data_IF_071798377559
#
_entry.id   IF_071798377559
#
_cell.length_a   1.000
_cell.length_b   1.000
_cell.length_c   1.000
_cell.angle_alpha   90.00
_cell.angle_beta   90.00
_cell.angle_gamma   90.00
#
_symmetry.space_group_name_H-M   'P 1'
#
loop_
_entity.id
_entity.type
_entity.pdbx_description
1 polymer ?
#
# COMPACT_ATOMS: atom_id res chain seq x y z
N UNK A 1 -9.02 -13.76 18.07
CA UNK A 1 -9.01 -12.15 17.99
C UNK A 1 -10.26 -11.76 18.26
N UNK A 2 -10.08 -10.32 18.40
CA UNK A 2 -11.36 -9.33 18.23
C UNK A 2 -11.19 -8.47 17.14
N UNK A 3 -12.19 -8.82 15.83
CA UNK A 3 -11.92 -8.53 14.36
C UNK A 3 -13.65 -7.96 14.64
N UNK A 4 -13.55 -5.98 13.85
CA UNK A 4 -14.30 -5.47 13.66
C UNK A 4 -14.54 -5.15 12.02
N UNK A 5 -15.64 -6.01 11.07
CA UNK A 5 -15.53 -5.73 9.72
C UNK A 5 -16.43 -4.03 9.65
N UNK A 6 -15.82 -3.52 8.73
CA UNK A 6 -16.33 -1.65 8.31
C UNK A 6 -17.06 -2.10 7.01
N UNK A 7 -18.24 -1.70 6.94
CA UNK A 7 -19.07 -1.93 5.69
C UNK A 7 -19.69 -0.61 5.49
N UNK A 8 -20.35 0.08 4.46
CA UNK A 8 -20.64 1.15 4.06
C UNK A 8 -22.00 1.26 4.54
N UNK A 9 -22.74 2.27 4.61
CA UNK A 9 -24.19 2.47 5.52
C UNK A 9 -24.69 3.50 4.53
N UNK A 10 -25.71 2.97 3.54
CA UNK A 10 -26.39 3.39 2.33
C UNK A 10 -27.69 4.23 2.85
N UNK A 11 -28.40 4.22 3.75
CA UNK A 11 -29.48 4.63 3.96
C UNK A 11 -29.97 6.12 3.88
N UNK A 12 -28.47 6.82 3.94
CA UNK A 12 -28.59 8.55 2.99
C UNK A 12 -28.29 8.41 1.99
N UNK A 13 -27.72 7.42 0.96
CA UNK A 13 -27.89 7.14 0.08
C UNK A 13 -28.49 7.53 -1.10
N UNK A 14 -28.64 8.41 -2.30
CA UNK A 14 -29.55 8.58 -3.37
C UNK A 14 -29.81 7.29 -4.44
N UNK A 15 -28.77 6.89 -4.23
CA UNK A 15 -28.34 5.36 -5.13
C UNK A 15 -28.73 4.24 -3.95
N UNK A 16 -29.93 3.16 -4.22
CA UNK A 16 -30.19 1.92 -3.79
C UNK A 16 -28.93 0.52 -4.42
N UNK A 17 -27.70 0.92 -3.45
CA UNK A 17 -26.99 -0.14 -3.38
C UNK A 17 -27.27 -1.36 -2.94
N UNK A 18 -27.97 -1.88 -2.02
CA UNK A 18 -28.33 -3.57 -1.62
C UNK A 18 -28.25 -4.18 -2.91
N UNK A 19 -28.61 -3.92 -4.17
CA UNK A 19 -28.91 -4.98 -5.01
C UNK A 19 -27.14 -5.23 -5.36
N UNK A 20 -26.29 -4.53 -5.00
CA UNK A 20 -25.30 -4.74 -6.22
C UNK A 20 -24.25 -4.97 -4.63
N UNK A 21 -24.30 -4.56 -3.48
CA UNK A 21 -23.31 -4.29 -2.38
C UNK A 21 -24.05 -4.53 -1.52
N UNK A 22 -25.05 -6.01 -1.15
CA UNK A 22 -25.48 -6.20 0.28
C UNK A 22 -24.11 -6.39 1.28
N UNK A 23 -24.65 -6.63 2.35
CA UNK A 23 -24.08 -6.75 3.91
C UNK A 23 -23.31 -7.84 3.52
N UNK A 24 -21.89 -8.06 4.30
CA UNK A 24 -21.41 -9.32 4.30
C UNK A 24 -20.81 -9.23 5.82
N UNK A 25 -21.56 -11.03 6.09
CA UNK A 25 -20.73 -11.33 7.22
C UNK A 25 -19.89 -12.40 6.79
N UNK A 26 -18.97 -11.60 7.93
CA UNK A 26 -17.53 -12.35 7.79
C UNK A 26 -17.71 -13.69 8.79
N UNK A 27 -18.59 -13.67 10.03
CA UNK A 27 -18.24 -14.61 11.27
C UNK A 27 -18.17 -15.87 10.67
N UNK A 28 -18.52 -16.59 9.76
CA UNK A 28 -18.56 -17.86 9.67
C UNK A 28 -16.69 -18.03 9.05
N UNK A 29 -16.33 -16.96 8.30
CA UNK A 29 -15.13 -17.62 7.42
C UNK A 29 -14.16 -17.10 9.05
N UNK A 30 -14.19 -16.93 9.84
CA UNK A 30 -13.31 -16.47 11.54
C UNK A 30 -13.52 -17.39 12.60
N UNK A 31 -13.95 -18.78 12.02
CA UNK A 31 -14.41 -19.43 13.41
C UNK A 31 -13.44 -19.52 14.73
N UNK A 32 -14.19 -18.91 15.74
CA UNK A 32 -13.03 -18.83 17.18
C UNK A 32 -12.63 -17.70 17.43
N UNK A 33 -12.63 -16.67 16.19
CA UNK A 33 -12.45 -15.18 16.74
C UNK A 33 -13.89 -14.24 17.12
N UNK A 34 -13.59 -13.49 17.87
CA UNK A 34 -14.69 -12.28 18.25
C UNK A 34 -15.19 -12.14 16.72
N UNK A 35 -16.25 -11.66 16.12
CA UNK A 35 -16.03 -10.69 14.67
C UNK A 35 -17.62 -9.87 14.90
N UNK A 36 -17.26 -8.37 14.99
CA UNK A 36 -18.32 -7.45 15.25
C UNK A 36 -18.52 -7.03 13.93
N UNK A 37 -19.39 -6.36 13.63
CA UNK A 37 -20.25 -5.41 12.13
C UNK A 37 -20.44 -4.10 12.51
N UNK A 38 -19.48 -3.38 11.53
CA UNK A 38 -19.88 -1.45 12.07
C UNK A 38 -19.81 -1.27 10.76
N UNK A 39 -21.29 -0.14 10.89
CA UNK A 39 -21.74 0.26 9.65
C UNK A 39 -21.25 2.01 9.42
N UNK A 40 -20.68 1.69 8.29
CA UNK A 40 -19.88 3.51 8.45
C UNK A 40 -20.62 4.61 7.77
N UNK A 41 -21.23 5.70 8.52
CA UNK A 41 -21.98 6.36 7.32
C UNK A 41 -20.77 7.99 7.55
N UNK A 42 -20.91 8.31 5.94
CA UNK A 42 -19.82 8.66 5.14
C UNK A 42 -19.54 10.43 6.19
N UNK A 43 -20.38 11.21 6.73
CA UNK A 43 -20.63 12.36 7.62
C UNK A 43 -19.89 11.67 9.39
N UNK A 44 -20.07 10.86 9.36
CA UNK A 44 -19.64 10.55 11.25
C UNK A 44 -18.18 9.78 10.89
N UNK A 45 -18.11 8.75 9.70
CA UNK A 45 -16.57 7.52 9.89
C UNK A 45 -15.93 7.98 11.05
N UNK A 46 -15.16 8.95 10.97
CA UNK A 46 -13.88 9.24 12.31
C UNK A 46 -14.37 9.23 13.35
N UNK A 47 -15.66 9.59 13.85
CA UNK A 47 -16.35 9.57 15.20
C UNK A 47 -17.00 8.38 15.74
N UNK A 48 -17.32 7.72 14.22
CA UNK A 48 -17.57 5.96 14.55
C UNK A 48 -16.39 5.25 14.44
N UNK A 49 -15.26 5.43 13.96
CA UNK A 49 -14.30 4.58 14.37
C UNK A 49 -12.86 5.20 15.19
N UNK A 50 -13.45 6.28 16.08
CA UNK A 50 -12.67 6.57 17.27
C UNK A 50 -13.14 6.07 18.59
N UNK A 51 -14.83 5.83 18.23
CA UNK A 51 -15.48 4.89 19.81
C UNK A 51 -15.22 3.60 19.22
N UNK A 52 -14.98 3.08 17.79
CA UNK A 52 -14.97 1.08 18.14
C UNK A 52 -13.18 1.43 18.33
N UNK A 53 -12.30 2.33 18.27
CA UNK A 53 -11.09 1.97 18.49
C UNK A 53 -10.85 1.94 20.09
N UNK A 54 -11.50 2.30 20.86
CA UNK A 54 -11.66 2.24 22.54
C UNK A 54 -12.36 1.00 22.71
N UNK A 55 -12.83 0.52 22.05
CA UNK A 55 -13.43 -0.88 22.64
C UNK A 55 -12.12 -2.26 22.04
N UNK A 56 -11.08 -1.86 21.66
CA UNK A 56 -10.04 -2.55 22.00
C UNK A 56 -9.52 -3.78 21.18
N UNK A 57 -10.37 -4.00 19.17
CA UNK A 57 -9.94 -4.37 18.63
C UNK A 57 -8.76 -4.77 18.33
N UNK A 58 -8.57 -6.13 18.00
CA UNK A 58 -7.00 -6.73 17.35
C UNK A 58 -6.75 -6.08 15.67
N UNK A 59 -8.17 -5.70 14.85
CA UNK A 59 -7.97 -5.56 13.60
C UNK A 59 -8.96 -4.99 12.91
N UNK A 60 -8.83 -3.68 12.17
CA UNK A 60 -10.37 -3.55 11.24
C UNK A 60 -9.99 -4.33 9.87
N UNK A 61 -11.65 -5.35 9.74
CA UNK A 61 -11.16 -5.55 8.11
C UNK A 61 -12.18 -4.27 7.41
N UNK A 62 -11.41 -3.78 6.49
CA UNK A 62 -11.97 -2.70 5.70
C UNK A 62 -12.61 -3.12 4.57
N UNK A 63 -13.83 -3.20 4.43
CA UNK A 63 -14.34 -3.26 3.30
C UNK A 63 -15.73 -2.15 2.31
N UNK A 64 -14.94 -1.17 2.55
CA UNK A 64 -16.05 0.02 2.41
C UNK A 64 -15.03 0.24 0.73
N UNK A 65 -15.54 0.63 -0.05
CA UNK A 65 -15.25 0.75 -1.63
C UNK A 65 -15.80 1.75 -2.16
N UNK A 66 -16.47 2.57 -1.80
CA UNK A 66 -16.80 3.67 -2.24
C UNK A 66 -16.27 4.70 -3.11
N UNK A 67 -16.48 5.43 -4.24
CA UNK A 67 -16.19 6.23 -4.97
C UNK A 67 -15.50 7.62 -4.01
N UNK A 68 -14.52 8.49 -4.59
CA UNK A 68 -14.10 9.97 -3.79
C UNK A 68 -16.02 10.82 -3.57
N UNK A 69 -15.66 10.42 -4.92
CA UNK A 69 -17.23 11.44 -5.47
C UNK A 69 -18.34 11.53 -4.93
N UNK A 70 -18.75 9.89 -4.17
CA UNK A 70 -19.78 9.36 -4.11
C UNK A 70 -19.99 9.95 -1.98
N UNK A 71 -21.10 10.06 -1.81
CA UNK A 71 -21.33 10.52 -0.70
C UNK A 71 -21.43 9.13 0.49
N UNK A 72 -20.60 8.03 -0.14
CA UNK A 72 -20.25 6.67 0.48
C UNK A 72 -19.06 6.56 1.16
N UNK A 73 -19.02 5.86 2.06
CA UNK A 73 -17.46 5.82 3.24
C UNK A 73 -16.82 5.23 1.81
N UNK A 74 -15.22 5.82 2.04
CA UNK A 74 -14.22 5.44 1.02
C UNK A 74 -12.77 5.83 1.64
N UNK A 75 -12.26 6.82 0.98
CA UNK A 75 -10.82 7.00 1.70
C UNK A 75 -10.98 7.65 2.79
N UNK A 76 -11.96 7.87 3.23
CA UNK A 76 -11.89 8.72 4.25
C UNK A 76 -12.11 7.84 5.81
N UNK A 77 -12.44 6.60 5.43
CA UNK A 77 -12.05 5.30 6.19
C UNK A 77 -10.50 5.40 6.82
N UNK A 78 -10.26 5.37 5.73
CA UNK A 78 -8.46 5.03 5.82
C UNK A 78 -7.78 6.10 6.08
N UNK A 79 -8.19 7.60 5.92
CA UNK A 79 -7.29 8.62 6.85
C UNK A 79 -7.83 8.96 8.09
N UNK A 80 -8.72 8.00 8.10
CA UNK A 80 -9.39 8.38 9.92
C UNK A 80 -8.69 6.97 10.65
N UNK A 81 -8.80 5.83 10.10
CA UNK A 81 -8.24 4.79 10.72
C UNK A 81 -6.14 4.71 11.15
N UNK A 82 -6.26 5.52 9.50
CA UNK A 82 -4.20 6.29 10.22
C UNK A 82 -4.24 7.25 10.97
N UNK A 83 -5.09 7.99 11.14
CA UNK A 83 -5.25 9.34 11.82
C UNK A 83 -5.15 8.74 13.63
N UNK A 84 -5.96 7.88 13.46
CA UNK A 84 -6.50 6.79 14.83
C UNK A 84 -5.50 5.80 15.32
N UNK A 85 -4.35 5.49 14.44
CA UNK A 85 -3.31 4.39 14.26
C UNK A 85 -4.08 3.28 14.80
N UNK A 86 -5.05 2.72 14.17
CA UNK A 86 -5.76 1.79 14.09
C UNK A 86 -5.15 0.98 12.93
N UNK A 87 -5.11 -0.71 13.79
CA UNK A 87 -4.60 -1.60 12.65
C UNK A 87 -5.68 -1.93 11.49
N UNK A 88 -5.10 -1.98 10.19
CA UNK A 88 -6.47 -2.59 9.54
C UNK A 88 -5.99 -3.04 8.06
N UNK A 89 -7.66 -3.77 7.45
CA UNK A 89 -6.75 -4.44 6.36
C UNK A 89 -7.03 -3.59 5.11
N UNK A 90 -6.55 -4.03 3.41
CA UNK A 90 -6.84 -3.25 2.74
C UNK A 90 -5.55 -2.23 2.24
N UNK A 91 -5.58 -1.50 1.08
CA UNK A 91 -4.38 -0.47 0.74
C UNK A 91 -4.32 0.69 1.53
N UNK A 92 -3.21 1.22 1.50
CA UNK A 92 -3.03 2.38 2.40
C UNK A 92 -4.00 3.74 1.23
N UNK A 93 -3.89 5.00 1.84
CA UNK A 93 -4.54 6.29 1.30
C UNK A 93 -4.01 6.62 -0.01
N UNK A 94 -2.81 6.19 -0.32
CA UNK A 94 -1.71 6.16 -1.33
C UNK A 94 -2.03 5.32 -2.45
N UNK A 95 -2.50 4.38 -2.25
CA UNK A 95 -2.91 2.86 -3.29
C UNK A 95 -4.19 3.13 -3.13
N UNK A 96 -5.15 3.98 -2.66
CA UNK A 96 -6.80 3.34 -3.05
C UNK A 96 -7.37 3.54 -4.58
N UNK A 97 -6.99 4.79 -4.71
CA UNK A 97 -7.43 4.76 -6.53
C UNK A 97 -6.53 5.54 -7.75
N UNK A 98 -5.31 5.23 -7.68
CA UNK A 98 -3.80 5.26 -8.66
C UNK A 98 -4.54 6.13 -9.72
N UNK A 99 -4.28 6.83 -10.64
CA UNK A 99 -4.26 6.91 -11.82
C UNK A 99 -4.02 6.08 -12.90
N UNK A 100 -4.91 6.07 -13.85
CA UNK A 100 -4.44 4.97 -15.32
C UNK A 100 -3.00 5.57 -15.46
N UNK A 101 -2.91 6.80 -16.01
CA UNK A 101 -1.31 6.88 -16.09
C UNK A 101 -0.15 6.43 -15.14
N UNK A 102 -0.63 6.31 -13.95
CA UNK A 102 0.34 5.82 -12.44
C UNK A 102 0.68 4.62 -13.13
N UNK A 103 -0.57 3.74 -13.15
CA UNK A 103 -0.84 2.50 -13.47
C UNK A 103 0.43 1.89 -14.81
N UNK A 104 0.45 2.65 -15.51
CA UNK A 104 1.19 2.56 -17.04
C UNK A 104 2.33 2.88 -16.47
N UNK A 105 2.73 3.69 -16.18
CA UNK A 105 4.06 4.02 -15.92
C UNK A 105 4.81 3.03 -14.96
N UNK A 106 4.20 2.45 -14.11
CA UNK A 106 4.50 1.58 -13.38
C UNK A 106 5.17 0.00 -14.26
N UNK A 107 3.92 -0.05 -14.80
CA UNK A 107 3.98 -1.54 -15.85
C UNK A 107 5.48 -1.06 -16.82
N UNK A 108 5.18 -0.10 -17.01
CA UNK A 108 6.46 0.63 -18.15
C UNK A 108 7.95 0.38 -17.15
N UNK A 109 8.11 0.71 -16.44
CA UNK A 109 9.21 0.90 -15.43
C UNK A 109 8.91 -0.79 -14.71
N UNK A 110 8.65 -1.47 -14.43
CA UNK A 110 8.58 -2.91 -14.54
C UNK A 110 8.85 -3.66 -15.49
N UNK A 111 8.99 -3.37 -17.15
CA UNK A 111 9.09 -4.17 -18.08
C UNK A 111 7.80 -4.90 -18.70
N UNK A 112 6.22 -5.19 -18.35
CA UNK A 112 5.30 -5.59 -18.23
C UNK A 112 4.30 -4.46 -19.21
N UNK A 113 4.27 -5.07 -20.49
CA UNK A 113 3.71 -4.69 -21.36
C UNK A 113 2.18 -4.30 -20.93
N UNK A 114 1.96 -2.53 -21.30
CA UNK A 114 0.32 -2.42 -21.29
C UNK A 114 -0.02 -1.53 -22.99
N UNK A 115 -0.89 -1.33 -23.55
CA UNK A 115 -1.84 -0.72 -24.66
C UNK A 115 -0.75 0.36 -24.71
N UNK A 116 -0.48 1.26 -25.74
CA UNK A 116 -0.07 2.13 -25.90
C UNK A 116 -1.32 3.60 -25.52
N UNK A 117 -1.48 4.47 -25.40
CA UNK A 117 -2.11 5.04 -24.44
C UNK A 117 -1.97 6.83 -24.90
N UNK A 118 -2.90 8.10 -24.97
CA UNK A 118 -2.95 9.24 -24.94
C UNK A 118 -3.80 9.71 -24.21
N UNK A 119 -3.93 11.26 -23.91
CA UNK A 119 -4.86 11.93 -22.72
C UNK A 119 -5.18 12.99 -24.35
N UNK A 120 -6.77 13.27 -24.76
CA UNK A 120 -6.97 13.75 -25.95
C UNK A 120 -7.14 13.35 -27.02
N UNK A 121 -8.20 13.94 -27.93
CA UNK A 121 -8.35 13.38 -29.24
C UNK A 121 -7.21 13.43 -29.91
N UNK A 122 -6.36 14.58 -30.35
CA UNK A 122 -5.71 15.05 -31.90
C UNK A 122 -4.53 13.93 -31.51
N UNK A 123 -3.54 14.15 -29.92
CA UNK A 123 -2.81 12.87 -29.69
C UNK A 123 -2.92 11.74 -30.03
N UNK A 124 -3.96 11.05 -29.63
CA UNK A 124 -4.60 9.40 -30.10
C UNK A 124 -4.95 9.65 -31.45
N UNK A 125 -5.46 10.02 -32.22
CA UNK A 125 -5.23 9.97 -33.67
C UNK A 125 -4.25 9.80 -34.15
N UNK A 126 -3.67 10.69 -34.23
CA UNK A 126 -1.57 10.99 -34.77
C UNK A 126 -1.06 9.44 -34.62
N UNK A 127 -1.14 9.22 -33.22
CA UNK A 127 -0.22 8.48 -32.44
C UNK A 127 -0.69 6.44 -32.43
N UNK A 128 -2.03 6.17 -31.93
CA UNK A 128 -2.34 5.34 -31.67
C UNK A 128 -3.19 4.74 -32.44
N UNK A 129 -3.48 3.17 -32.83
CA UNK A 129 -3.33 2.72 -33.89
C UNK A 129 -5.48 2.15 -33.67
N UNK A 130 -6.02 1.96 -34.60
CA UNK A 130 -7.60 1.45 -34.37
C UNK A 130 -7.42 -0.14 -34.43
N UNK A 131 -8.56 -0.19 -33.57
CA UNK A 131 -9.50 0.36 -32.88
C UNK A 131 -9.16 0.66 -31.19
N UNK A 132 -9.38 1.86 -30.94
CA UNK A 132 -9.39 2.53 -30.13
C UNK A 132 -9.71 2.24 -28.86
N UNK A 133 -9.93 2.23 -27.49
CA UNK A 133 -10.98 2.05 -26.31
C UNK A 133 -11.23 3.69 -25.52
N UNK A 134 -11.71 4.15 -25.64
CA UNK A 134 -12.24 5.83 -24.74
C UNK A 134 -12.67 5.23 -23.56
N UNK A 135 -12.03 5.80 -22.28
CA UNK A 135 -12.50 5.38 -20.41
C UNK A 135 -11.71 6.45 -20.02
N UNK A 136 -12.74 7.21 -18.89
CA UNK A 136 -12.20 7.89 -17.73
C UNK A 136 -10.95 7.41 -17.20
N UNK A 137 -10.32 8.98 -17.34
CA UNK A 137 -8.77 8.83 -17.14
C UNK A 137 -8.63 8.77 -15.13
N UNK A 138 -9.43 8.51 -14.70
CA UNK A 138 -9.97 8.51 -13.14
C UNK A 138 -11.24 7.46 -13.29
N UNK A 139 -11.20 7.19 -12.15
CA UNK A 139 -12.43 6.21 -12.02
C UNK A 139 -12.11 4.31 -12.67
N UNK A 140 -12.91 3.68 -11.52
CA UNK A 140 -12.59 2.08 -11.64
C UNK A 140 -14.24 1.16 -11.77
N UNK A 141 -14.36 0.23 -11.76
CA UNK A 141 -15.48 -0.31 -11.76
C UNK A 141 -16.27 -0.18 -13.11
N UNK A 142 -15.46 0.19 -14.33
CA UNK A 142 -15.92 0.35 -15.27
C UNK A 142 -16.90 1.22 -15.76
N UNK A 143 -16.91 2.28 -14.86
CA UNK A 143 -17.48 3.44 -14.64
C UNK A 143 -17.64 4.50 -16.27
N UNK A 144 -18.30 4.62 -16.82
CA UNK A 144 -18.20 5.64 -18.09
C UNK A 144 -17.98 4.45 -19.11
N UNK A 145 -17.86 3.08 -19.10
CA UNK A 145 -17.23 1.85 -20.28
C UNK A 145 -18.53 1.40 -20.67
N UNK A 146 -19.31 1.68 -21.82
CA UNK A 146 -20.08 1.02 -22.45
C UNK A 146 -19.53 0.54 -23.84
N UNK A 147 -20.54 0.14 -24.94
CA UNK A 147 -20.10 -0.52 -26.30
C UNK A 147 -19.65 0.35 -26.81
N UNK A 148 -20.32 1.71 -26.88
CA UNK A 148 -19.37 3.64 -27.59
C UNK A 148 -18.53 3.55 -27.05
N UNK A 149 -17.94 2.65 -26.17
CA UNK A 149 -15.77 2.78 -25.23
C UNK A 149 -15.09 2.00 -26.57
N UNK A 150 -15.73 1.23 -27.62
CA UNK A 150 -14.49 0.99 -28.55
C UNK A 150 -15.10 1.44 -29.50
N UNK A 151 -13.76 2.69 -30.07
CA UNK A 151 -14.17 3.09 -31.21
C UNK A 151 -13.73 2.77 -32.70
N UNK A 152 -13.81 2.98 -33.66
CA UNK A 152 -13.31 2.00 -34.67
C UNK A 152 -13.07 3.43 -36.00
N UNK A 153 -13.67 4.79 -35.61
CA UNK A 153 -13.64 5.99 -36.60
C UNK A 153 -12.77 6.72 -35.57
N UNK A 154 -12.43 8.32 -36.19
CA UNK A 154 -11.96 9.37 -35.78
C UNK A 154 -13.24 9.91 -34.75
N UNK A 155 -14.01 9.85 -35.74
CA UNK A 155 -15.54 10.31 -35.50
C UNK A 155 -16.30 9.92 -33.69
N UNK A 156 -16.32 8.64 -33.67
CA UNK A 156 -16.46 7.15 -32.30
C UNK A 156 -15.70 7.97 -31.26
N UNK A 157 -13.97 8.08 -31.61
CA UNK A 157 -13.10 8.52 -31.00
C UNK A 157 -13.67 10.22 -30.16
N UNK A 158 -13.79 11.35 -30.86
CA UNK A 158 -14.27 12.47 -31.05
C UNK A 158 -15.13 12.76 -29.72
N UNK A 159 -16.60 11.83 -30.07
CA UNK A 159 -17.91 11.62 -29.58
C UNK A 159 -17.59 11.42 -28.05
N UNK A 160 -17.07 9.95 -28.11
CA UNK A 160 -16.81 9.14 -26.52
C UNK A 160 -16.07 10.31 -26.12
N UNK A 161 -14.81 10.58 -26.44
CA UNK A 161 -13.72 11.81 -25.19
C UNK A 161 -14.57 12.91 -25.08
N UNK A 162 -15.66 13.60 -25.95
CA UNK A 162 -16.42 14.84 -25.66
C UNK A 162 -17.53 14.18 -24.18
N UNK A 163 -17.85 13.20 -24.48
CA UNK A 163 -18.82 12.45 -23.10
C UNK A 163 -18.76 12.33 -22.03
N UNK A 164 -17.18 11.45 -22.13
CA UNK A 164 -16.31 11.30 -20.66
C UNK A 164 -16.02 12.30 -20.28
N UNK A 165 -15.00 13.55 -21.18
CA UNK A 165 -14.72 14.19 -20.04
C UNK A 165 -15.49 15.57 -19.89
N UNK A 166 -16.82 15.17 -20.21
CA UNK A 166 -18.36 16.30 -19.74
C UNK A 166 -18.44 15.21 -18.12
N UNK A 167 -18.58 14.42 -18.16
CA UNK A 167 -19.13 13.08 -17.27
C UNK A 167 -17.89 13.38 -15.85
N UNK A 168 -16.32 12.62 -16.58
CA UNK A 168 -15.56 12.18 -15.65
C UNK A 168 -13.93 13.01 -15.39
N UNK A 169 -14.54 14.31 -16.07
CA UNK A 169 -13.50 15.36 -16.59
C UNK A 169 -12.06 15.28 -16.94
N UNK A 170 -11.87 14.01 -17.06
CA UNK A 170 -10.82 13.45 -18.03
C UNK A 170 -11.65 12.34 -19.10
N UNK A 171 -10.23 12.05 -20.34
CA UNK A 171 -10.41 11.00 -21.21
C UNK A 171 -9.36 9.95 -21.50
N UNK A 172 -9.00 9.03 -21.26
CA UNK A 172 -7.53 8.19 -21.57
C UNK A 172 -8.18 7.65 -23.29
N UNK A 173 -7.86 7.73 -24.25
CA UNK A 173 -7.82 6.80 -25.21
C UNK A 173 -6.70 5.56 -25.46
N UNK A 174 -7.05 4.31 -25.99
CA UNK A 174 -5.90 3.53 -25.92
C UNK A 174 -6.45 2.71 -26.94
N UNK A 175 -5.03 1.98 -27.06
CA UNK A 175 -5.21 0.69 -28.15
C UNK A 175 -5.90 -0.34 -27.78
N UNK A 176 -7.11 -0.68 -28.27
CA UNK A 176 -7.60 -1.98 -27.58
C UNK A 176 -6.90 -3.10 -28.23
N UNK A 177 -6.48 -3.92 -27.43
CA UNK A 177 -6.08 -5.26 -27.66
C UNK A 177 -7.08 -6.12 -27.64
N UNK A 178 -7.16 -6.97 -28.74
CA UNK A 178 -8.11 -8.08 -28.94
C UNK A 178 -7.57 -9.29 -28.41
N UNK A 179 -8.50 -10.21 -27.74
CA UNK A 179 -8.46 -11.44 -27.29
C UNK A 179 -9.03 -11.52 -26.06
N UNK A 180 -8.52 -12.85 -25.43
CA UNK A 180 -8.82 -13.04 -24.25
C UNK A 180 -8.12 -12.00 -23.21
N UNK A 181 -9.38 -12.18 -22.16
CA UNK A 181 -9.33 -11.35 -20.64
C UNK A 181 -8.69 -12.23 -19.47
N UNK A 182 -8.11 -11.75 -18.53
CA UNK A 182 -7.63 -12.53 -17.37
C UNK A 182 -7.63 -11.77 -15.82
N UNK A 183 -8.19 -11.91 -15.08
CA UNK A 183 -8.12 -10.83 -13.54
C UNK A 183 -7.09 -12.31 -12.65
N UNK A 184 -6.14 -11.20 -11.88
CA UNK A 184 -5.34 -11.82 -10.97
C UNK A 184 -5.24 -11.30 -9.18
N UNK A 185 -5.88 -12.19 -8.47
CA UNK A 185 -5.88 -11.81 -7.10
C UNK A 185 -4.38 -11.47 -6.38
N UNK A 186 -3.85 -10.36 -6.18
CA UNK A 186 -2.85 -9.77 -5.45
C UNK A 186 -2.78 -9.69 -3.98
N UNK A 187 -1.90 -10.48 -3.35
CA UNK A 187 -2.30 -9.75 -1.59
C UNK A 187 -0.69 -9.55 -1.18
N UNK A 188 -0.43 -8.67 0.03
CA UNK A 188 0.96 -8.39 1.03
C UNK A 188 0.95 -9.79 1.52
N UNK A 189 2.39 -10.16 1.45
CA UNK A 189 2.71 -11.40 2.21
C UNK A 189 3.22 -10.66 3.35
N UNK A 190 2.88 -11.02 4.58
CA UNK A 190 2.83 -11.21 5.70
C UNK A 190 4.40 -11.25 6.79
N UNK A 191 5.17 -12.25 5.91
CA UNK A 191 6.41 -13.04 6.23
C UNK A 191 7.18 -11.97 5.58
N UNK A 192 7.32 -11.47 3.93
CA UNK A 192 7.91 -10.89 3.47
C UNK A 192 7.35 -9.96 2.44
N UNK A 193 7.13 -8.68 2.38
CA UNK A 193 6.48 -7.75 2.13
C UNK A 193 6.70 -7.32 0.67
N UNK A 194 8.61 -8.26 0.16
CA UNK A 194 8.92 -8.16 -0.97
C UNK A 194 8.72 -8.83 -2.02
N UNK A 195 7.81 -9.62 -1.51
CA UNK A 195 7.42 -11.20 -1.91
C UNK A 195 5.58 -11.16 -2.13
N UNK A 196 4.92 -10.77 -3.11
CA UNK A 196 3.80 -10.62 -2.75
C UNK A 196 3.06 -11.98 -2.75
N UNK A 197 2.07 -12.42 -2.95
CA UNK A 197 1.23 -13.52 -2.55
C UNK A 197 -0.02 -13.63 -4.36
N UNK A 198 0.68 -14.16 -4.93
CA UNK A 198 -0.46 -14.37 -6.09
C UNK A 198 -1.13 -15.60 -5.69
N UNK A 199 -2.92 -15.31 -6.55
CA UNK A 199 -3.75 -16.14 -6.04
C UNK A 199 -3.76 -17.01 -7.70
N UNK A 200 -5.11 -17.87 -7.61
CA UNK A 200 -5.12 -18.62 -9.16
C UNK A 200 -5.62 -17.87 -9.92
N UNK A 201 -5.44 -17.42 -11.29
CA UNK A 201 -5.73 -16.35 -12.14
C UNK A 201 -7.23 -17.20 -13.04
N UNK A 202 -7.98 -16.69 -12.96
CA UNK A 202 -9.39 -16.41 -13.82
C UNK A 202 -9.25 -16.02 -15.31
N UNK A 203 -10.02 -16.97 -16.27
CA UNK A 203 -10.40 -16.13 -17.94
C UNK A 203 -11.50 -15.75 -17.47
N UNK A 204 -11.95 -14.45 -17.74
CA UNK A 204 -13.50 -13.94 -18.60
C UNK A 204 -14.02 -14.37 -19.83
N UNK A 205 -14.93 -15.79 -19.83
CA UNK A 205 -15.52 -15.70 -20.96
C UNK A 205 -16.51 -14.83 -21.63
N UNK A 206 -16.28 -14.00 -22.97
CA UNK A 206 -17.04 -13.31 -23.32
C UNK A 206 -18.67 -14.05 -23.82
N UNK A 207 -19.97 -13.64 -23.76
CA UNK A 207 -21.09 -14.06 -24.24
C UNK A 207 -21.01 -13.27 -25.62
N UNK A 208 -21.42 -14.17 -27.19
CA UNK A 208 -21.17 -14.34 -28.19
C UNK A 208 -21.40 -12.65 -28.18
N UNK A 209 -20.98 -12.10 -29.42
CA UNK A 209 -21.18 -10.67 -29.53
C UNK A 209 -20.51 -9.38 -28.80
N UNK A 210 -20.13 -9.88 -27.32
CA UNK A 210 -18.99 -9.10 -26.64
C UNK A 210 -17.88 -9.42 -26.76
N UNK A 211 -16.85 -8.02 -26.64
CA UNK A 211 -15.52 -8.13 -26.42
C UNK A 211 -14.86 -7.75 -25.66
N UNK A 212 -15.55 -7.30 -24.16
CA UNK A 212 -15.02 -6.65 -22.97
C UNK A 212 -15.86 -6.34 -22.09
N UNK A 213 -15.72 -6.43 -21.07
CA UNK A 213 -16.83 -5.93 -19.38
C UNK A 213 -17.31 -4.44 -20.01
N UNK A 214 -18.55 -4.25 -20.47
CA UNK A 214 -19.38 -3.39 -19.66
C UNK A 214 -19.94 -2.90 -18.58
N UNK A 215 -20.26 -2.42 -18.02
CA UNK A 215 -20.91 -1.58 -17.03
C UNK A 215 -21.81 -2.45 -16.64
N UNK A 216 -22.65 -2.59 -18.16
CA UNK A 216 -24.21 -4.08 -17.87
C UNK A 216 -23.75 -5.16 -17.43
N UNK A 217 -22.80 -5.63 -18.09
CA UNK A 217 -22.00 -6.89 -18.01
C UNK A 217 -21.51 -7.08 -16.69
N UNK A 218 -21.26 -5.91 -16.38
CA UNK A 218 -21.03 -6.26 -14.65
C UNK A 218 -21.92 -6.75 -13.66
N UNK A 219 -22.60 -5.65 -13.76
CA UNK A 219 -24.11 -5.48 -13.05
C UNK A 219 -24.95 -6.31 -13.32
N UNK A 220 -25.51 -6.98 -14.45
CA UNK A 220 -27.05 -7.30 -15.07
C UNK A 220 -26.61 -9.53 -15.41
N UNK A 221 -25.35 -9.47 -15.24
CA UNK A 221 -25.09 -10.51 -15.84
C UNK A 221 -23.68 -11.17 -15.34
N UNK A 222 -24.23 -11.64 -14.18
CA UNK A 222 -23.16 -12.50 -12.91
C UNK A 222 -23.61 -13.62 -13.35
N UNK A 223 -22.84 -14.30 -14.71
CA UNK A 223 -22.64 -16.03 -14.67
C UNK A 223 -21.29 -16.24 -14.04
N UNK A 224 -21.56 -16.99 -13.26
CA UNK A 224 -20.26 -18.12 -12.76
C UNK A 224 -19.57 -18.78 -13.59
N UNK A 225 -20.32 -19.05 -14.78
CA UNK A 225 -19.78 -20.23 -15.67
C UNK A 225 -18.67 -19.02 -16.61
N UNK A 226 -19.09 -17.78 -16.46
CA UNK A 226 -18.30 -17.01 -17.68
C UNK A 226 -16.81 -16.53 -16.37
N UNK A 227 -16.36 -16.87 -15.37
CA UNK A 227 -14.95 -16.73 -14.49
C UNK A 227 -14.74 -18.11 -14.70
N UNK A 228 -13.48 -18.76 -15.50
CA UNK A 228 -12.83 -19.89 -15.46
C UNK A 228 -11.51 -20.08 -14.85
N UNK A 229 -11.05 -20.77 -14.18
CA UNK A 229 -9.48 -20.86 -13.65
C UNK A 229 -8.75 -21.25 -15.16
N UNK A 230 -7.73 -20.66 -15.16
CA UNK A 230 -7.16 -20.87 -16.12
C UNK A 230 -6.59 -22.46 -15.91
N UNK A 231 -6.40 -23.31 -16.65
CA UNK A 231 -5.65 -24.59 -16.38
C UNK A 231 -4.43 -24.45 -17.34
N UNK A 232 -4.01 -23.88 -17.52
CA UNK A 232 -2.61 -23.69 -18.49
C UNK A 232 -1.31 -23.62 -17.28
N UNK A 233 -0.84 -24.15 -16.44
CA UNK A 233 -0.01 -23.95 -15.56
C UNK A 233 0.85 -22.45 -16.12
N UNK A 234 1.72 -22.84 -17.34
CA UNK A 234 2.39 -22.00 -18.01
C UNK A 234 1.69 -20.86 -18.40
N UNK A 235 0.91 -20.45 -18.63
CA UNK A 235 -0.18 -19.09 -18.66
C UNK A 235 -0.20 -18.68 -17.35
N UNK A 236 -0.82 -19.38 -16.02
CA UNK A 236 -1.46 -18.98 -15.10
C UNK A 236 0.26 -18.22 -14.36
N UNK A 237 1.12 -18.89 -14.56
CA UNK A 237 2.36 -18.80 -14.14
C UNK A 237 3.14 -17.29 -14.71
N UNK A 238 3.19 -17.04 -15.72
CA UNK A 238 3.53 -15.58 -16.25
C UNK A 238 2.38 -14.57 -15.86
N UNK A 239 0.82 -14.78 -15.62
CA UNK A 239 -0.30 -13.74 -15.16
C UNK A 239 0.23 -13.59 -13.66
N UNK A 240 0.69 -14.71 -12.84
CA UNK A 240 0.96 -14.43 -11.31
C UNK A 240 2.16 -13.56 -11.36
N UNK A 241 3.05 -14.21 -12.18
CA UNK A 241 4.51 -12.75 -12.18
C UNK A 241 4.16 -11.87 -12.56
N UNK A 242 3.44 -11.64 -13.61
CA UNK A 242 3.30 -10.14 -14.17
C UNK A 242 2.53 -9.27 -12.81
N UNK A 243 1.53 -9.80 -12.30
CA UNK A 243 0.46 -9.20 -11.49
C UNK A 243 1.54 -9.02 -10.19
N UNK A 244 2.32 -9.95 -9.51
CA UNK A 244 2.75 -9.70 -8.42
C UNK A 244 4.16 -8.56 -8.90
N UNK A 245 4.47 -8.81 -10.35
CA UNK A 245 5.63 -7.30 -10.85
C UNK A 245 4.76 -5.93 -10.72
N UNK A 246 3.94 -5.97 -11.10
CA UNK A 246 3.11 -4.76 -10.87
C UNK A 246 2.81 -4.20 -9.44
N UNK A 247 2.40 -5.06 -8.75
CA UNK A 247 1.96 -4.81 -7.20
C UNK A 247 3.20 -4.64 -6.44
N UNK A 248 4.28 -5.12 -6.43
CA UNK A 248 6.00 -4.79 -5.84
C UNK A 248 5.74 -3.85 -6.78
N UNK A 249 5.91 -3.16 -8.16
CA UNK A 249 6.23 -1.96 -8.75
C UNK A 249 5.42 -0.92 -7.61
N UNK A 250 3.98 -0.79 -7.49
CA UNK A 250 3.73 0.02 -6.50
C UNK A 250 3.72 0.14 -4.97
N UNK A 251 4.52 -0.71 -4.23
CA UNK A 251 5.21 -1.11 -3.39
C UNK A 251 3.91 -1.30 -2.54
N UNK A 252 3.03 -2.63 -3.21
CA UNK A 252 1.89 -2.70 -3.11
C UNK A 252 1.69 -3.31 -1.19
N UNK A 253 0.38 -2.62 -0.91
CA UNK A 253 0.08 -2.87 0.66
C UNK A 253 -1.44 -3.83 0.56
N UNK A 254 -1.97 -4.28 1.30
CA UNK A 254 -3.29 -5.00 1.61
C UNK A 254 -3.07 -6.08 0.18
N UNK A 255 -4.02 -5.87 -0.60
CA UNK A 255 -4.64 -6.91 -1.69
C UNK A 255 -4.74 -5.80 -3.23
N UNK A 256 -4.77 -6.58 -3.97
CA UNK A 256 -5.10 -5.73 -5.15
C UNK A 256 -6.00 -7.05 -6.33
N UNK A 257 -6.78 -6.32 -7.39
CA UNK A 257 -6.93 -7.59 -8.18
C UNK A 257 -6.53 -6.59 -9.69
N UNK A 258 -5.75 -6.86 -10.94
CA UNK A 258 -4.91 -7.42 -11.60
C UNK A 258 -5.72 -7.47 -12.55
N UNK A 259 -6.02 -6.65 -14.03
CA UNK A 259 -6.54 -6.79 -14.99
C UNK A 259 -5.43 -7.46 -16.42
N UNK A 260 -5.61 -8.07 -17.55
CA UNK A 260 -4.83 -8.60 -18.30
C UNK A 260 -6.01 -8.53 -19.60
N UNK A 261 -5.04 -8.57 -20.92
CA UNK A 261 -5.62 -9.46 -21.90
C UNK A 261 -3.87 -9.55 -22.60
N UNK A 262 -4.74 -10.47 -23.66
CA UNK A 262 -3.63 -11.45 -24.20
C UNK A 262 -4.05 -11.45 -25.53
N UNK A 263 -3.38 -10.93 -26.23
CA UNK A 263 -3.44 -11.18 -28.19
C UNK A 263 -2.14 -12.44 -28.88
N UNK A 264 -2.67 -13.50 -29.00
CA UNK A 264 -1.37 -14.60 -28.97
C UNK A 264 -0.63 -14.65 -28.70
N UNK A 265 0.49 -14.14 -27.98
CA UNK A 265 1.30 -14.58 -27.46
C UNK A 265 1.98 -13.07 -26.42
N UNK A 266 1.29 -12.38 -26.67
CA UNK A 266 1.33 -10.72 -25.76
C UNK A 266 0.57 -10.92 -24.64
N UNK A 267 1.00 -10.28 -23.52
CA UNK A 267 0.45 -10.36 -22.50
C UNK A 267 0.17 -9.08 -22.25
N UNK A 268 -0.71 -8.32 -21.65
CA UNK A 268 -0.91 -6.83 -21.49
C UNK A 268 -1.60 -6.70 -20.41
N UNK A 269 -0.91 -5.51 -19.53
CA UNK A 269 -1.39 -5.09 -18.27
C UNK A 269 -2.53 -4.59 -18.98
N UNK A 270 -3.72 -4.19 -17.98
CA UNK A 270 -5.15 -3.21 -18.38
C UNK A 270 -4.90 -2.18 -17.27
N UNK A 271 -5.38 -2.46 -15.37
CA UNK A 271 -5.33 -1.86 -14.77
C UNK A 271 -4.70 -2.84 -13.10
N UNK A 272 -5.16 -1.88 -12.37
CA UNK A 272 -4.85 -2.74 -10.74
C UNK A 272 -5.88 -2.09 -10.20
N UNK A 273 -6.39 -2.70 -9.34
CA UNK A 273 -7.81 -2.21 -8.22
C UNK A 273 -7.59 -2.43 -6.99
N UNK A 274 -6.78 -1.79 -6.31
CA UNK A 274 -6.35 -2.01 -4.56
C UNK A 274 -7.49 -2.51 -3.81
N UNK A 275 -8.54 -1.05 -4.04
CA UNK A 275 -10.25 -1.69 -3.24
C UNK A 275 -11.12 -2.29 -4.16
N UNK A 276 -10.64 -3.52 -4.03
CA UNK A 276 -11.46 -4.35 -5.10
C UNK A 276 -12.37 -5.23 -3.95
N UNK A 277 -13.56 -5.41 -4.91
CA UNK A 277 -14.81 -6.31 -3.98
C UNK A 277 -14.62 -7.21 -3.68
N UNK A 278 -14.71 -7.78 -3.02
CA UNK A 278 -14.06 -9.32 -2.26
C UNK A 278 -15.19 -9.96 -0.93
N UNK A 279 -15.73 -11.00 -0.79
CA UNK A 279 -16.34 -11.91 0.51
C UNK A 279 -17.69 -11.58 0.26
N UNK A 280 -18.04 -11.19 -1.09
CA UNK A 280 -19.87 -11.45 -1.42
C UNK A 280 -20.44 -12.94 -1.65
N UNK A 281 -21.72 -12.56 -0.53
CA UNK A 281 -22.68 -13.47 -0.80
C UNK A 281 -22.84 -14.43 -2.24
N UNK A 282 -23.47 -15.56 -2.10
CA UNK A 282 -23.55 -16.12 -3.06
C UNK A 282 -24.34 -15.58 -3.98
N UNK A 283 -24.58 -15.36 -5.28
CA UNK A 283 -24.96 -14.42 -5.99
C UNK A 283 -24.83 -12.90 -6.67
N UNK A 284 -23.85 -12.66 -5.68
CA UNK A 284 -23.10 -11.31 -5.55
C UNK A 284 -22.03 -11.52 -6.13
N UNK A 285 -21.24 -12.40 -5.83
CA UNK A 285 -19.76 -12.65 -6.02
C UNK A 285 -19.10 -12.03 -7.15
N UNK A 286 -18.13 -11.10 -6.49
CA UNK A 286 -17.12 -10.75 -8.12
C UNK A 286 -16.05 -11.47 -8.10
N UNK A 287 -15.30 -10.72 -9.18
CA UNK A 287 -13.85 -11.42 -9.80
C UNK A 287 -13.40 -12.07 -8.69
N UNK A 288 -13.08 -11.15 -7.56
CA UNK A 288 -12.02 -11.49 -6.95
C UNK A 288 -12.22 -13.09 -5.89
N UNK A 289 -14.06 -12.93 -5.19
CA UNK A 289 -14.39 -14.20 -5.19
C UNK A 289 -14.97 -15.60 -6.05
N UNK A 290 -14.52 -15.49 -7.12
CA UNK A 290 -14.64 -16.19 -8.49
C UNK A 290 -12.78 -17.06 -8.22
N UNK A 291 -11.93 -16.13 -8.16
CA UNK A 291 -10.24 -16.24 -8.06
C UNK A 291 -10.51 -17.11 -6.39
N UNK A 292 -10.65 -16.79 -5.70
CA UNK A 292 -10.67 -17.72 -4.23
C UNK A 292 -11.00 -19.18 -4.29
N UNK A 293 -12.52 -19.11 -5.08
CA UNK A 293 -13.07 -19.99 -4.77
C UNK A 293 -12.83 -21.30 -6.14
N UNK A 294 -11.47 -20.68 -6.55
CA UNK A 294 -10.41 -21.90 -7.52
C UNK A 294 -9.53 -21.84 -7.21
N UNK A 295 -8.92 -20.76 -6.08
CA UNK A 295 -7.88 -20.94 -5.53
C UNK A 295 -7.48 -21.87 -4.22
N UNK A 296 -6.33 -22.44 -3.57
CA UNK A 296 -6.62 -23.44 -2.73
C UNK A 296 -6.61 -23.21 -1.20
N UNK A 297 -6.30 -21.50 -1.11
CA UNK A 297 -6.34 -20.94 -0.01
C UNK A 297 -7.89 -20.33 0.32
N UNK A 298 -8.98 -20.28 -0.55
CA UNK A 298 -10.39 -20.22 -0.38
C UNK A 298 -10.61 -18.93 0.58
N UNK A 299 -11.27 -18.28 0.68
CA UNK A 299 -11.93 -17.14 1.27
C UNK A 299 -11.63 -16.67 2.89
N UNK A 300 -11.37 -18.40 3.30
CA UNK A 300 -11.31 -17.89 4.82
C UNK A 300 -9.50 -17.92 5.02
N UNK A 301 -9.32 -18.67 4.22
CA UNK A 301 -7.51 -18.83 4.13
C UNK A 301 -7.14 -17.04 3.70
N UNK A 302 -7.98 -16.51 2.65
CA UNK A 302 -7.61 -15.11 2.29
C UNK A 302 -7.74 -14.37 3.47
N UNK A 303 -8.76 -14.42 3.84
CA UNK A 303 -9.44 -13.39 4.87
C UNK A 303 -7.84 -13.17 6.23
N UNK A 304 -7.53 -14.62 6.43
CA UNK A 304 -6.45 -14.33 7.67
C UNK A 304 -5.45 -13.70 7.14
N UNK A 305 -4.84 -14.15 5.96
CA UNK A 305 -3.99 -13.75 5.13
C UNK A 305 -3.66 -12.23 5.36
N UNK A 306 -5.07 -10.88 4.92
CA UNK A 306 -5.07 -10.11 4.83
C UNK A 306 -5.05 -9.30 6.07
N UNK A 307 -5.61 -9.75 6.90
CA UNK A 307 -5.64 -9.48 8.28
C UNK A 307 -3.68 -9.87 9.61
N UNK A 308 -3.26 -10.91 8.71
CA UNK A 308 -1.98 -10.74 9.29
C UNK A 308 -1.13 -9.82 8.84
N UNK A 309 -1.36 -9.57 7.33
CA UNK A 309 -0.78 -8.60 6.90
C UNK A 309 -0.61 -7.12 7.39
N UNK A 310 -2.25 -6.87 7.67
CA UNK A 310 -2.69 -5.68 8.54
C UNK A 310 -1.79 -5.63 9.44
N UNK A 311 -2.35 -6.18 10.51
CA UNK A 311 -1.23 -6.08 11.80
C UNK A 311 0.09 -6.63 12.04
N UNK A 312 0.65 -7.20 10.79
CA UNK A 312 2.38 -6.90 10.35
C UNK A 312 2.72 -5.44 10.16
N UNK A 313 1.83 -5.09 9.17
CA UNK A 313 2.52 -3.76 8.76
C UNK A 313 1.83 -2.28 9.68
N UNK A 314 0.68 -2.61 10.97
CA UNK A 314 0.85 -1.62 11.87
C UNK A 314 1.20 -1.91 12.76
N UNK A 315 2.01 -2.72 13.00
CA UNK A 315 3.43 -3.04 14.37
C UNK A 315 4.60 -2.62 13.36
N UNK A 316 4.92 -2.61 12.13
CA UNK A 316 6.03 -1.97 11.53
C UNK A 316 6.13 -0.93 11.79
N UNK A 317 4.70 0.27 11.48
CA UNK A 317 4.47 1.56 11.58
C UNK A 317 4.99 2.00 12.81
N UNK A 318 4.64 1.47 14.08
CA UNK A 318 4.05 1.92 15.46
C UNK A 318 5.78 2.02 15.94
N UNK A 319 6.29 3.35 16.62
CA UNK A 319 7.25 3.67 17.02
C UNK A 319 7.23 2.43 18.21
N UNK A 320 8.43 2.03 18.38
CA UNK A 320 8.74 1.25 19.04
C UNK A 320 9.41 1.77 20.28
N UNK A 321 9.89 3.31 20.27
CA UNK A 321 10.18 3.92 21.68
C UNK A 321 9.37 5.09 22.40
N UNK A 322 9.46 5.53 23.48
CA UNK A 322 8.96 6.37 23.76
C UNK A 322 9.79 7.67 24.05
N UNK A 323 9.81 8.59 24.60
CA UNK A 323 11.11 10.15 24.85
C UNK A 323 10.55 10.17 26.25
N UNK A 324 11.43 9.95 27.18
CA UNK A 324 11.15 9.91 28.57
C UNK A 324 12.67 11.21 28.91
N UNK A 325 12.11 11.21 30.68
CA UNK A 325 12.89 12.21 31.06
C UNK A 325 14.49 11.16 31.73
N UNK A 326 15.76 11.54 31.38
CA UNK A 326 16.68 11.16 31.78
C UNK A 326 17.55 11.30 32.99
N UNK A 327 17.92 11.20 34.16
CA UNK A 327 18.50 11.72 35.17
C UNK A 327 19.94 11.85 34.65
N UNK A 328 20.42 11.44 33.75
CA UNK A 328 21.85 11.79 33.15
C UNK A 328 22.05 12.68 32.34
N UNK A 329 21.34 12.80 31.54
CA UNK A 329 21.39 13.76 29.89
C UNK A 329 20.08 14.19 30.26
N UNK A 330 19.36 14.35 30.64
CA UNK A 330 18.10 15.17 30.75
C UNK A 330 17.06 14.46 30.18
N UNK A 331 17.28 13.79 28.67
CA UNK A 331 16.19 13.25 28.00
C UNK A 331 16.30 11.46 27.46
N UNK A 332 16.00 10.61 27.05
CA UNK A 332 16.49 9.63 26.33
C UNK A 332 15.22 9.08 25.83
N UNK A 333 15.40 7.83 25.18
CA UNK A 333 14.33 7.03 24.85
C UNK A 333 13.93 5.99 25.14
N UNK A 334 13.40 5.53 25.03
CA UNK A 334 12.72 3.62 25.99
C UNK A 334 11.79 3.22 25.05
N UNK A 335 12.33 1.95 25.29
CA UNK A 335 11.39 0.84 24.73
C UNK A 335 10.01 0.99 24.83
N UNK A 336 9.29 0.47 23.99
CA UNK A 336 7.74 0.29 24.54
C UNK A 336 7.00 -0.93 24.52
N UNK A 337 8.07 -1.86 24.18
CA UNK A 337 7.71 -3.00 23.95
C UNK A 337 9.08 -4.35 23.90
N UNK A 338 9.06 -5.51 24.40
CA UNK A 338 9.98 -6.41 24.53
C UNK A 338 10.48 -6.76 22.91
N UNK A 339 11.78 -6.24 22.55
CA UNK A 339 12.49 -6.77 21.52
C UNK A 339 13.32 -7.70 21.75
N UNK A 340 14.01 -8.14 20.80
CA UNK A 340 14.66 -9.89 20.17
C UNK A 340 15.68 -9.19 19.52
N UNK A 341 17.25 -9.62 19.68
CA UNK A 341 18.26 -9.20 19.20
C UNK A 341 18.28 -9.22 17.53
N UNK A 342 18.57 -8.52 17.06
CA UNK A 342 18.05 -8.55 15.04
C UNK A 342 17.22 -7.64 14.84
N UNK A 343 16.45 -7.36 15.91
CA UNK A 343 15.16 -6.71 15.73
C UNK A 343 14.91 -5.56 14.84
N UNK A 344 14.12 -4.74 14.09
CA UNK A 344 14.37 -2.99 14.10
C UNK A 344 13.79 -2.16 15.25
N UNK A 345 14.62 -1.10 15.57
CA UNK A 345 14.07 -0.92 16.61
C UNK A 345 13.40 0.72 15.91
N UNK A 346 13.82 1.06 14.95
CA UNK A 346 13.85 1.83 14.07
C UNK A 346 14.26 2.14 12.38
N UNK A 347 13.52 2.59 11.60
CA UNK A 347 13.80 2.33 10.27
C UNK A 347 14.43 4.00 10.07
N UNK A 348 15.72 4.05 9.40
CA UNK A 348 16.01 4.83 9.10
C UNK A 348 16.06 5.94 7.57
N UNK A 349 15.80 4.73 6.54
CA UNK A 349 15.63 4.78 5.65
C UNK A 349 14.21 5.38 5.15
N UNK A 350 13.12 5.44 6.19
CA UNK A 350 12.06 6.11 5.92
C UNK A 350 11.76 7.52 6.33
N UNK A 351 13.31 8.19 6.90
CA UNK A 351 13.42 9.02 7.58
C UNK A 351 13.86 10.42 6.26
N UNK A 352 13.70 11.74 6.76
CA UNK A 352 14.45 12.65 6.04
C UNK A 352 15.59 12.81 6.23
N UNK A 353 16.42 12.74 5.40
CA UNK A 353 17.78 12.55 5.47
C UNK A 353 18.65 13.13 4.91
N UNK A 354 19.66 14.15 4.87
CA UNK A 354 20.48 14.62 4.08
C UNK A 354 22.09 13.20 3.78
N UNK A 355 22.26 12.98 2.53
CA UNK A 355 23.54 12.39 2.40
C UNK A 355 24.87 13.13 1.73
N UNK A 356 25.96 13.24 2.33
CA UNK A 356 27.04 14.32 1.67
C UNK A 356 28.38 13.57 2.15
N UNK A 357 29.23 14.20 1.29
CA UNK A 357 30.58 14.10 1.68
C UNK A 357 31.21 15.29 2.20
N UNK A 358 32.13 14.94 3.51
CA UNK A 358 32.50 16.29 4.46
C UNK A 358 33.32 17.24 3.26
N UNK A 359 33.69 17.14 2.25
CA UNK A 359 34.14 18.15 1.01
C UNK A 359 32.87 19.30 0.70
N UNK A 360 32.03 18.58 0.51
CA UNK A 360 30.69 19.45 0.17
C UNK A 360 29.86 19.96 0.89
N UNK A 361 30.03 19.13 1.98
CA UNK A 361 29.30 20.35 3.10
C UNK A 361 30.32 21.62 3.69
N UNK A 362 31.44 21.56 3.71
CA UNK A 362 32.39 22.61 4.30
C UNK A 362 32.15 23.62 3.01
N UNK A 363 32.19 23.23 2.01
CA UNK A 363 32.06 23.47 0.55
C UNK A 363 30.60 24.49 0.38
N UNK A 364 29.92 24.02 0.90
CA UNK A 364 28.61 24.41 -0.13
C UNK A 364 27.67 24.72 1.33
N UNK A 365 27.29 24.45 2.37
CA UNK A 365 25.96 24.07 3.29
C UNK A 365 26.75 25.77 3.74
N UNK A 366 25.57 26.45 4.48
CA UNK A 366 26.25 27.40 5.26
C UNK A 366 26.27 27.45 6.87
N UNK A 367 27.01 27.81 7.45
CA UNK A 367 27.28 28.61 8.81
C UNK A 367 27.26 27.43 9.59
N UNK A 368 25.91 27.43 9.83
CA UNK A 368 24.42 26.84 10.65
C UNK A 368 24.43 25.69 10.68
N UNK A 369 23.95 25.18 9.22
CA UNK A 369 24.10 23.58 9.17
C UNK A 369 25.76 23.01 9.06
N UNK A 370 27.04 23.91 8.75
CA UNK A 370 28.12 23.28 9.07
C UNK A 370 28.34 22.67 10.51
N UNK A 371 27.94 23.58 11.27
CA UNK A 371 28.34 23.11 12.97
C UNK A 371 27.23 22.30 13.04
N UNK A 372 25.87 22.21 12.92
CA UNK A 372 24.87 21.02 13.22
C UNK A 372 25.47 19.85 12.67
N UNK A 373 26.38 19.71 11.46
CA UNK A 373 26.89 18.59 10.48
C UNK A 373 28.00 18.01 12.18
N UNK A 374 29.18 18.99 12.44
CA UNK A 374 30.05 19.08 13.38
C UNK A 374 29.22 18.34 14.05
N UNK A 375 28.18 18.65 14.67
CA UNK A 375 27.79 17.66 16.32
C UNK A 375 26.82 16.87 16.15
N UNK A 376 26.10 16.49 14.97
CA UNK A 376 25.06 15.63 14.98
C UNK A 376 25.07 14.76 13.64
N UNK A 377 26.03 14.86 12.50
CA UNK A 377 26.32 14.10 11.34
C UNK A 377 26.90 13.12 11.97
N UNK A 378 26.17 11.48 11.44
CA UNK A 378 26.93 10.09 11.38
C UNK A 378 27.82 9.87 10.21
N UNK A 379 28.82 9.22 10.64
CA UNK A 379 29.29 8.22 9.28
C UNK A 379 28.54 7.18 8.85
N UNK A 380 27.98 7.56 7.76
CA UNK A 380 27.51 6.25 6.79
C UNK A 380 28.07 5.29 5.82
N UNK A 381 29.58 5.85 5.77
CA UNK A 381 30.06 4.80 5.34
C UNK A 381 31.09 5.76 4.02
N UNK A 382 32.44 5.35 3.52
CA UNK A 382 33.11 5.44 2.33
C UNK A 382 33.12 7.08 1.99
N UNK A 383 33.44 7.92 3.26
CA UNK A 383 33.39 9.35 3.61
C UNK A 383 32.31 10.07 3.41
N UNK A 384 30.68 9.39 3.14
CA UNK A 384 29.50 10.02 3.12
C UNK A 384 29.14 10.31 4.58
N UNK A 385 28.10 10.99 4.63
CA UNK A 385 27.97 11.59 5.67
C UNK A 385 26.39 11.37 6.06
N UNK A 386 26.20 11.01 7.18
CA UNK A 386 24.12 11.36 7.22
C UNK A 386 23.71 12.33 8.24
N UNK A 387 23.30 13.23 7.59
CA UNK A 387 22.70 14.19 8.86
C UNK A 387 21.14 13.82 8.57
N UNK A 388 20.33 13.94 9.26
CA UNK A 388 18.79 13.62 9.99
C UNK A 388 18.18 15.19 9.72
N UNK A 389 16.64 15.45 8.97
CA UNK A 389 16.57 16.92 9.30
C UNK A 389 15.87 17.29 10.73
N UNK A 390 16.13 18.73 10.73
CA UNK A 390 15.19 18.77 12.27
C UNK A 390 13.79 18.82 12.26
N UNK A 391 13.24 17.46 12.03
CA UNK A 391 11.76 17.66 12.36
C UNK A 391 11.76 17.42 13.78
N UNK A 392 11.01 18.17 14.66
CA UNK A 392 10.65 18.39 16.50
C UNK A 392 9.82 16.66 16.09
N UNK A 393 9.50 16.18 16.14
CA UNK A 393 8.08 15.51 15.72
C UNK A 393 9.29 13.77 15.57
N UNK A 394 10.05 13.95 14.72
CA UNK A 394 11.34 12.93 14.69
C UNK A 394 12.26 12.58 15.60
N UNK A 395 12.57 13.84 16.52
CA UNK A 395 14.00 13.56 17.63
C UNK A 395 13.46 12.78 18.32
N UNK A 396 14.47 12.26 18.56
CA UNK A 396 14.71 10.61 19.22
C UNK A 396 16.67 11.12 20.03
N UNK A 397 16.28 11.66 20.94
CA UNK A 397 17.50 12.23 22.16
C UNK A 397 17.96 10.24 22.17
N UNK A 398 19.00 9.57 21.87
CA UNK A 398 19.86 7.98 22.10
C UNK A 398 20.95 8.78 22.52
N UNK A 399 20.99 8.50 23.95
CA UNK A 399 21.86 8.37 24.73
C UNK A 399 22.91 7.31 24.36
N UNK A 400 24.99 7.72 24.82
CA UNK A 400 25.48 6.60 24.83
C UNK A 400 25.45 5.92 26.14
N UNK A 401 25.74 4.57 25.78
CA UNK A 401 26.66 3.68 26.64
C UNK A 401 27.73 3.08 25.71
N UNK A 402 29.06 3.07 26.82
CA UNK A 402 29.98 1.93 26.45
C UNK A 402 29.44 0.26 26.02
N UNK A 403 28.21 0.02 26.76
CA UNK A 403 27.48 -1.57 26.85
C UNK A 403 26.41 -1.21 25.85
N UNK A 404 25.90 -0.96 24.33
CA UNK A 404 24.84 -0.37 24.19
C UNK A 404 24.19 -1.49 24.10
N UNK A 405 22.86 -1.12 23.86
CA UNK A 405 21.48 -2.66 23.90
C UNK A 405 20.84 -1.84 22.05
N UNK A 406 21.35 -1.06 21.25
CA UNK A 406 21.32 -0.66 19.97
C UNK A 406 22.24 -0.23 19.03
N UNK A 407 22.40 -0.51 17.89
CA UNK A 407 23.17 -0.30 16.77
C UNK A 407 22.63 0.34 15.69
N UNK A 408 23.65 0.41 14.53
CA UNK A 408 23.36 1.09 13.23
C UNK A 408 23.28 -0.10 12.73
N UNK A 409 22.60 -1.21 11.69
CA UNK A 409 23.14 -1.78 10.22
C UNK A 409 21.86 -0.72 9.08
N UNK A 410 23.21 -0.58 8.34
CA UNK A 410 22.81 0.73 7.19
C UNK A 410 21.99 1.46 8.23
N UNK A 411 20.82 2.28 7.67
CA UNK A 411 20.49 3.68 7.91
C UNK A 411 19.64 3.10 9.23
N UNK A 412 19.03 1.52 9.28
CA UNK A 412 18.50 1.24 10.54
C UNK A 412 19.04 1.20 11.89
N UNK A 413 18.04 1.64 12.60
CA UNK A 413 18.46 1.06 14.47
C UNK A 413 18.06 -0.14 15.02
N UNK A 414 18.93 -0.90 15.26
CA UNK A 414 18.37 -2.54 15.18
C UNK A 414 18.79 -2.84 17.07
N UNK A 415 18.21 -4.19 17.41
CA UNK A 415 18.78 -4.50 18.96
C UNK A 415 20.04 -5.33 18.40
N UNK A 416 20.95 -4.92 19.61
CA UNK A 416 22.25 -5.49 19.62
C UNK A 416 22.18 -6.91 20.73
N UNK A 417 21.18 -7.09 21.22
CA UNK A 417 20.84 -7.96 22.15
C UNK A 417 19.52 -8.09 22.59
N UNK A 418 18.39 -8.80 23.43
CA UNK A 418 17.16 -8.58 24.04
C UNK A 418 16.76 -7.50 24.33
N UNK A 419 15.96 -6.69 24.67
CA UNK A 419 15.86 -5.16 25.03
C UNK A 419 14.05 -5.89 25.73
N UNK A 420 13.88 -4.65 27.10
CA UNK A 420 12.69 -5.50 27.67
C UNK A 420 11.75 -3.87 27.96
N UNK A 421 10.63 -4.08 27.67
CA UNK A 421 9.86 -2.94 27.62
C UNK A 421 10.11 -2.25 28.53
N UNK A 422 10.29 -0.34 28.81
CA UNK A 422 11.00 0.38 29.70
C UNK A 422 12.47 0.28 29.82
N UNK A 423 12.94 -0.17 29.06
CA UNK A 423 14.62 -0.61 29.09
C UNK A 423 14.89 1.09 28.34
N UNK A 424 16.01 1.71 28.71
CA UNK A 424 16.66 2.86 27.73
C UNK A 424 17.16 2.27 26.74
N UNK A 425 17.20 2.97 25.59
CA UNK A 425 17.47 2.53 23.99
C UNK A 425 18.66 3.67 24.10
N UNK A 426 19.91 2.66 23.99
CA UNK A 426 21.41 3.54 24.27
C UNK A 426 21.99 2.87 22.93
N UNK A 427 23.19 3.27 22.37
CA UNK A 427 24.16 3.39 21.29
C UNK A 427 25.31 3.67 21.44
N UNK A 428 26.14 3.28 20.98
CA UNK A 428 27.56 3.63 20.97
C UNK A 428 28.27 4.90 19.91
N UNK A 429 28.56 5.89 20.57
CA UNK A 429 28.79 7.02 19.50
C UNK A 429 29.98 7.10 18.90
N UNK A 430 30.99 6.40 19.49
CA UNK A 430 32.43 5.96 18.69
C UNK A 430 32.48 5.10 17.72
N UNK A 431 31.22 4.84 17.16
CA UNK A 431 31.15 3.97 16.12
C UNK A 431 30.73 4.68 14.72
N UNK A 432 29.94 5.57 14.89
CA UNK A 432 29.24 6.41 14.23
C UNK A 432 29.55 7.60 13.98
N UNK A 433 29.89 8.37 15.31
CA UNK A 433 29.90 9.82 15.39
C UNK A 433 30.92 10.60 14.46
N UNK A 434 30.37 11.82 14.01
CA UNK A 434 31.84 12.39 13.12
C UNK A 434 33.21 12.26 13.81
N UNK A 435 33.94 12.36 13.51
CA UNK A 435 35.23 12.76 13.31
C UNK A 435 35.47 14.20 13.99
N UNK A 436 35.12 15.05 13.54
CA UNK A 436 35.08 16.49 13.95
C UNK A 436 34.27 16.72 15.17
N UNK A 437 33.65 15.87 15.70
CA UNK A 437 32.72 16.12 17.01
C UNK A 437 34.01 16.31 18.22
N UNK A 438 33.42 16.98 18.94
CA UNK A 438 34.29 17.38 20.56
C UNK A 438 34.48 16.06 21.12
N UNK A 439 35.45 15.96 22.26
CA UNK A 439 35.74 14.34 22.81
C UNK A 439 34.63 14.68 24.13
N UNK A 440 33.94 13.56 24.52
CA UNK A 440 32.95 13.23 25.04
C UNK A 440 32.99 12.15 25.94
N UNK A 441 32.98 13.49 27.65
CA UNK A 441 33.08 12.59 28.46
C UNK A 441 32.30 12.07 28.85
N UNK A 442 32.05 10.29 28.98
CA UNK A 442 31.24 9.40 29.47
C UNK A 442 30.37 9.50 30.66
N UNK A 443 29.03 9.19 31.01
CA UNK A 443 28.84 8.94 32.61
C UNK A 443 27.82 7.36 32.32
N UNK A 444 27.69 6.87 31.29
CA UNK A 444 26.63 5.68 31.02
C UNK A 444 26.87 4.26 31.80
N UNK A 445 27.78 4.57 33.31
CA UNK A 445 27.76 3.54 34.19
C UNK A 445 28.17 1.98 34.28
N UNK A 446 28.51 1.88 32.87
CA UNK A 446 29.20 0.82 32.38
C UNK A 446 30.03 -0.40 33.18
N UNK A 447 29.98 -1.15 33.12
CA UNK A 447 31.71 -1.73 33.61
C UNK A 447 32.34 -1.43 32.74
N UNK A 448 32.58 -1.68 31.23
CA UNK A 448 33.56 -1.70 30.51
C UNK A 448 33.67 0.26 30.50
N UNK A 449 33.06 1.15 31.11
CA UNK A 449 33.19 2.40 30.24
C UNK A 449 34.67 3.06 29.81
N UNK A 450 34.30 4.05 29.15
CA UNK A 450 35.91 4.17 28.61
C UNK A 450 36.43 5.59 29.13
N UNK A 451 35.37 6.45 29.93
CA UNK A 451 36.03 7.40 30.34
C UNK A 451 35.61 8.51 29.61
N UNK A 452 36.34 8.97 28.50
CA UNK A 452 36.23 9.69 27.46
C UNK A 452 36.44 9.23 26.22
N UNK A 453 35.60 9.49 25.25
CA UNK A 453 35.59 8.96 23.77
C UNK A 453 36.21 10.08 23.05
N UNK A 454 36.96 9.64 22.24
CA UNK A 454 37.14 10.39 20.72
C UNK A 454 37.17 9.93 19.76
N UNK A 455 36.51 10.69 18.77
CA UNK A 455 35.92 10.48 17.62
C UNK A 455 36.88 10.82 16.88
N UNK A 456 37.28 9.12 15.79
CA UNK A 456 38.47 9.26 14.76
C UNK A 456 38.13 9.04 13.80
#
# INVERSE_FOLDING_TARGET
MRVCVLQPDYRDSKVDYRHYDPPRDLSGLLPGDRVDHLFLHKSTTYRQLREAGRAGYDIFVNLCEGYLDWDVPSIDVIWSLDRLELPYTGPSARLYDPSKELMKYVAHTRGVRYPNFEFGVEPALERLAFPMFVKPGHAGDSLGVDRDSLCRTPEEVRAKVSAIEHEYGSAMVEEFIEGREFTVLVAENPANRFEPLAFQPIEFLFPAGDSFKTYALKVQAHHPESNVAVADRQLANRLREAARTIFAGFEGEGYARLDFRMDGPGLWFLEINFACSVFYPPGYEGSADYILRHDPIGHEGFLRQIIAAGIARHQRGQRRFVRGANGIAGFGIYATCDMKAGEVVSRGEEKAVRLATRAHILKSWPPDQVEAFRQYATVAGNGVFMLCDEDPHEWAPQNHSCNPNTGYVGLNLVALRDIRAGEELTIDYAGFANPDAAPFVCSCGAANCRGTLYFR
#
